data_IF_311869497061
#
_entry.id   IF_311869497061
#
_cell.length_a   1.000
_cell.length_b   1.000
_cell.length_c   1.000
_cell.angle_alpha   90.00
_cell.angle_beta   90.00
_cell.angle_gamma   90.00
#
_symmetry.space_group_name_H-M   'P 1'
#
loop_
_entity.id
_entity.type
_entity.pdbx_description
1 polymer ?
#
# COMPACT_ATOMS: atom_id res chain seq x y z
N UNK A 1 -36.65 -62.09 -41.03
CA UNK A 1 -35.82 -60.83 -41.54
C UNK A 1 -35.61 -59.94 -40.46
N UNK A 2 -34.80 -60.68 -39.52
CA UNK A 2 -34.17 -59.55 -38.44
C UNK A 2 -32.98 -58.85 -38.68
N UNK A 3 -33.43 -56.99 -38.42
CA UNK A 3 -32.69 -55.98 -38.45
C UNK A 3 -31.97 -55.47 -37.36
N UNK A 4 -30.64 -55.38 -36.65
CA UNK A 4 -30.16 -54.87 -35.52
C UNK A 4 -30.14 -53.51 -35.51
N UNK A 5 -30.85 -52.84 -34.20
CA UNK A 5 -30.86 -51.76 -33.92
C UNK A 5 -29.53 -51.33 -33.43
N UNK A 6 -28.99 -50.30 -34.46
CA UNK A 6 -28.01 -49.67 -33.68
C UNK A 6 -28.07 -48.43 -33.09
N UNK A 7 -27.39 -49.01 -31.30
CA UNK A 7 -27.46 -47.74 -30.59
C UNK A 7 -25.90 -46.94 -31.04
N UNK A 8 -26.29 -45.69 -31.07
CA UNK A 8 -25.20 -44.77 -31.69
C UNK A 8 -24.73 -44.22 -29.60
N UNK A 9 -23.64 -44.06 -29.12
CA UNK A 9 -23.61 -43.74 -27.83
C UNK A 9 -22.91 -42.56 -27.82
N UNK A 10 -23.51 -41.50 -27.58
CA UNK A 10 -23.31 -39.91 -27.61
C UNK A 10 -21.84 -39.91 -26.41
N UNK A 11 -21.04 -39.41 -26.87
CA UNK A 11 -19.85 -39.12 -25.92
C UNK A 11 -19.76 -38.00 -25.61
N UNK A 12 -20.59 -37.09 -24.64
CA UNK A 12 -20.11 -35.77 -24.02
C UNK A 12 -18.99 -35.29 -23.66
N UNK A 13 -17.93 -34.83 -24.06
CA UNK A 13 -17.05 -35.02 -23.25
C UNK A 13 -17.13 -33.89 -22.00
N UNK A 14 -16.79 -33.81 -20.95
CA UNK A 14 -16.80 -32.85 -19.70
C UNK A 14 -15.43 -32.16 -19.84
N UNK A 15 -15.82 -30.73 -20.09
CA UNK A 15 -15.29 -29.53 -20.09
C UNK A 15 -15.09 -29.09 -18.80
N UNK A 16 -13.87 -29.44 -18.05
CA UNK A 16 -13.25 -29.20 -17.03
C UNK A 16 -12.87 -27.77 -16.91
N UNK A 17 -13.56 -26.59 -16.59
CA UNK A 17 -13.24 -25.12 -16.74
C UNK A 17 -11.97 -25.27 -15.52
N UNK A 18 -11.05 -25.34 -15.67
CA UNK A 18 -10.10 -24.61 -14.77
C UNK A 18 -9.54 -23.35 -14.65
N UNK A 19 -10.87 -22.75 -13.85
CA UNK A 19 -10.69 -21.46 -13.14
C UNK A 19 -9.79 -20.98 -12.57
N UNK A 20 -8.77 -19.94 -13.18
CA UNK A 20 -7.66 -19.62 -12.56
C UNK A 20 -8.59 -18.12 -11.31
N UNK A 21 -8.75 -19.26 -10.30
CA UNK A 21 -8.90 -17.77 -8.81
C UNK A 21 -7.71 -17.49 -8.67
N UNK A 22 -7.76 -16.11 -8.99
CA UNK A 22 -6.38 -14.77 -9.14
C UNK A 22 -7.20 -14.99 -7.07
N UNK A 23 -6.11 -15.87 -6.65
CA UNK A 23 -5.85 -14.96 -4.98
C UNK A 23 -5.65 -13.70 -5.01
N UNK A 24 -6.87 -13.02 -4.55
CA UNK A 24 -6.32 -11.82 -3.81
C UNK A 24 -5.17 -11.90 -2.37
N UNK A 25 -4.12 -11.36 -2.58
CA UNK A 25 -3.26 -11.51 -1.23
C UNK A 25 -4.04 -10.70 0.06
N UNK A 26 -4.02 -11.77 0.34
CA UNK A 26 -4.87 -11.12 1.78
C UNK A 26 -4.06 -10.37 2.30
N UNK A 27 -4.49 -8.84 3.22
CA UNK A 27 -3.64 -7.98 3.67
C UNK A 27 -3.15 -9.31 4.80
N UNK A 28 -1.15 -8.69 5.14
CA UNK A 28 -0.91 -9.23 6.31
C UNK A 28 -1.36 -9.14 7.43
N UNK A 29 -1.27 -10.17 8.80
CA UNK A 29 -1.77 -9.91 9.67
C UNK A 29 -1.17 -8.49 10.13
N UNK A 30 -2.78 -7.75 11.09
CA UNK A 30 -1.64 -6.60 12.72
C UNK A 30 -0.59 -7.43 12.55
N UNK A 31 0.19 -6.50 13.05
CA UNK A 31 1.65 -6.81 14.62
C UNK A 31 0.98 -6.15 16.09
N UNK A 32 0.81 -7.21 16.47
CA UNK A 32 0.53 -6.93 18.10
C UNK A 32 1.13 -5.79 18.48
N UNK A 33 0.04 -4.31 19.24
CA UNK A 33 0.71 -2.97 20.16
C UNK A 33 1.13 -2.39 18.64
N UNK A 34 0.63 -2.54 17.59
CA UNK A 34 1.13 -1.00 16.36
C UNK A 34 -0.23 -0.93 15.70
N UNK A 35 -0.23 0.31 15.37
CA UNK A 35 -1.48 1.04 14.63
C UNK A 35 -1.25 0.19 13.27
N UNK A 36 -2.39 -0.20 12.78
CA UNK A 36 -2.63 -1.00 11.54
C UNK A 36 -3.15 0.16 10.16
N UNK A 37 -2.58 -0.54 9.00
CA UNK A 37 -3.02 0.67 7.42
C UNK A 37 -4.72 1.64 7.87
N UNK A 38 -5.69 0.36 8.37
CA UNK A 38 -7.12 1.01 8.78
C UNK A 38 -7.21 1.69 9.35
N UNK A 39 -6.85 1.10 11.02
CA UNK A 39 -6.89 1.75 12.04
C UNK A 39 -6.04 3.73 11.77
N UNK A 40 -5.61 3.17 11.54
CA UNK A 40 -4.54 4.87 10.78
C UNK A 40 -5.15 5.77 10.36
N UNK A 41 -5.95 5.54 8.80
CA UNK A 41 -6.47 5.42 8.22
C UNK A 41 -8.15 6.48 8.45
N UNK A 42 -8.64 5.53 9.28
CA UNK A 42 -9.80 5.99 9.80
C UNK A 42 -9.62 6.97 11.15
N UNK A 43 -8.82 7.08 11.89
CA UNK A 43 -7.94 7.87 13.14
C UNK A 43 -8.02 9.30 12.64
N UNK A 44 -7.18 8.85 11.55
CA UNK A 44 -6.53 10.04 10.66
C UNK A 44 -7.86 10.69 9.86
N UNK A 45 -8.58 9.90 9.44
CA UNK A 45 -10.39 10.76 9.07
C UNK A 45 -11.48 11.57 10.11
N UNK A 46 -11.41 10.60 11.14
CA UNK A 46 -12.18 10.91 12.15
C UNK A 46 -11.64 12.50 12.93
N UNK A 47 -10.62 12.78 12.94
CA UNK A 47 -9.24 14.12 13.41
C UNK A 47 -8.50 14.47 12.50
N UNK A 48 -8.89 14.95 11.67
CA UNK A 48 -7.98 15.63 10.39
C UNK A 48 -6.95 16.37 11.02
N UNK A 49 -7.11 17.55 12.11
CA UNK A 49 -6.90 18.29 12.50
C UNK A 49 -5.55 18.22 13.24
N UNK A 50 -5.84 16.73 14.31
CA UNK A 50 -4.30 15.89 15.27
C UNK A 50 -4.25 15.13 14.60
N UNK A 51 -4.63 14.11 13.84
CA UNK A 51 -4.51 12.43 13.61
C UNK A 51 -4.69 11.89 14.32
N UNK A 52 -3.77 10.96 14.34
CA UNK A 52 -3.30 9.46 15.63
C UNK A 52 -1.68 9.59 15.71
N UNK A 53 -1.49 9.93 16.82
CA UNK A 53 0.21 9.51 16.96
C UNK A 53 0.42 8.19 17.85
N UNK A 54 1.51 7.77 17.25
CA UNK A 54 1.82 6.09 17.55
C UNK A 54 3.11 5.51 17.06
N UNK A 55 3.07 4.20 16.97
CA UNK A 55 3.93 3.30 16.27
C UNK A 55 2.98 2.58 15.23
N UNK A 56 3.02 2.81 13.83
CA UNK A 56 2.72 2.32 12.95
C UNK A 56 3.51 0.77 12.16
N UNK A 57 2.37 -0.27 11.94
CA UNK A 57 2.85 -1.52 11.38
C UNK A 57 2.50 -1.35 9.89
N UNK A 58 3.18 -1.23 8.67
CA UNK A 58 2.93 -1.53 7.30
C UNK A 58 3.79 -2.08 6.28
N UNK A 59 3.32 -2.67 5.32
CA UNK A 59 4.56 -3.39 4.42
C UNK A 59 4.46 -2.20 3.62
N UNK A 60 5.84 -1.87 2.57
CA UNK A 60 5.61 -0.94 1.60
C UNK A 60 5.54 -2.11 0.69
N UNK A 61 4.76 -1.36 -0.98
CA UNK A 61 4.20 -1.75 -1.38
C UNK A 61 4.88 -0.84 -3.00
N UNK A 62 5.17 0.51 -2.57
CA UNK A 62 5.32 1.25 -3.85
C UNK A 62 6.63 2.13 -3.26
N UNK A 63 8.30 2.94 -4.04
CA UNK A 63 8.71 3.59 -3.57
C UNK A 63 8.58 4.67 -4.78
N UNK A 64 8.54 5.95 -4.60
CA UNK A 64 8.20 6.95 -5.21
C UNK A 64 8.95 8.10 -4.68
N UNK A 65 9.76 9.09 -6.11
CA UNK A 65 10.48 9.80 -5.53
C UNK A 65 9.64 11.16 -6.58
N UNK A 66 9.38 12.46 -5.77
CA UNK A 66 8.91 13.89 -6.47
C UNK A 66 8.97 15.17 -5.94
N UNK A 67 9.79 16.34 -6.67
CA UNK A 67 10.11 17.21 -6.28
C UNK A 67 11.28 17.66 -4.67
N UNK A 68 12.28 16.70 -4.59
CA UNK A 68 13.03 16.18 -3.55
C UNK A 68 12.29 15.95 -2.51
N UNK A 69 11.53 15.19 -2.37
CA UNK A 69 10.21 13.96 -1.62
C UNK A 69 10.61 12.63 -1.91
N UNK A 70 10.95 11.98 -0.99
CA UNK A 70 10.96 10.34 -1.23
C UNK A 70 9.44 10.00 -0.50
N UNK A 71 8.99 8.66 -0.85
CA UNK A 71 7.12 8.34 -0.65
C UNK A 71 7.60 7.31 -0.95
N UNK A 72 7.44 6.40 0.59
CA UNK A 72 7.29 5.05 0.74
C UNK A 72 5.49 4.62 1.11
N UNK A 73 5.15 4.20 0.17
CA UNK A 73 3.51 3.50 0.02
C UNK A 73 3.59 2.19 0.76
N UNK A 74 2.25 2.00 1.54
CA UNK A 74 1.76 0.82 2.03
C UNK A 74 1.13 -0.11 0.45
N UNK A 75 0.55 0.48 -0.24
CA UNK A 75 -0.28 0.17 -1.55
C UNK A 75 0.40 0.47 -2.88
N UNK A 76 -0.39 -0.06 -3.61
CA UNK A 76 0.83 -0.07 -4.73
C UNK A 76 0.21 0.92 -5.89
N UNK A 77 -1.23 1.72 -5.69
CA UNK A 77 -1.09 2.71 -5.53
C UNK A 77 -1.69 3.45 -4.48
N UNK A 78 -0.93 5.04 -5.01
CA UNK A 78 -1.06 5.94 -3.39
C UNK A 78 -2.28 6.53 -2.94
N UNK A 79 -3.46 6.61 -4.40
CA UNK A 79 -4.33 6.75 -4.29
C UNK A 79 -5.38 5.89 -3.61
N UNK A 80 -4.76 4.66 -3.07
CA UNK A 80 -5.61 3.55 -2.49
C UNK A 80 -6.31 4.43 -1.44
N UNK A 81 -7.40 4.41 -0.82
CA UNK A 81 -8.29 4.84 0.58
C UNK A 81 -7.57 4.26 1.26
N UNK A 82 -6.97 3.00 1.82
CA UNK A 82 -6.48 2.50 2.63
C UNK A 82 -4.69 2.69 2.47
N UNK A 83 -4.26 3.23 1.62
CA UNK A 83 -2.97 3.63 2.02
C UNK A 83 -2.64 4.55 2.68
N UNK A 84 -1.35 4.26 3.46
CA UNK A 84 -0.48 5.20 4.10
C UNK A 84 0.83 5.56 3.43
N UNK A 85 0.87 6.87 3.45
CA UNK A 85 2.44 7.21 2.79
C UNK A 85 3.39 8.23 4.01
N UNK A 86 4.65 7.11 3.54
CA UNK A 86 5.64 7.81 4.61
C UNK A 86 6.42 8.86 3.30
N UNK A 87 6.36 9.77 4.45
CA UNK A 87 6.98 11.34 3.01
C UNK A 87 8.13 11.79 4.10
N UNK A 88 9.40 12.28 3.28
CA UNK A 88 10.57 12.74 3.66
C UNK A 88 11.39 13.49 2.11
N UNK A 89 12.24 14.09 3.10
CA UNK A 89 12.79 14.70 2.60
C UNK A 89 14.11 13.81 1.82
N UNK A 90 14.26 14.12 0.37
CA UNK A 90 15.17 13.19 0.02
C UNK A 90 16.63 13.42 0.72
N UNK A 91 16.79 14.40 1.10
CA UNK A 91 18.32 14.38 1.97
C UNK A 91 18.05 13.17 3.24
N UNK A 92 17.04 13.07 3.59
CA UNK A 92 16.96 12.12 4.67
C UNK A 92 17.27 10.40 4.27
N UNK A 93 17.65 10.07 2.87
CA UNK A 93 17.82 9.05 2.30
C UNK A 93 19.10 7.99 2.70
N UNK A 94 20.15 9.21 2.30
CA UNK A 94 21.31 8.44 2.96
C UNK A 94 21.69 7.34 4.51
N UNK A 95 21.36 8.48 5.36
CA UNK A 95 20.99 7.92 6.69
C UNK A 95 20.06 7.39 7.49
N UNK A 96 18.73 7.27 6.54
CA UNK A 96 18.13 6.04 6.21
C UNK A 96 18.06 4.84 5.90
N UNK A 97 19.04 4.99 5.09
CA UNK A 97 19.51 3.28 3.98
C UNK A 97 20.85 3.07 4.82
N UNK A 98 21.33 3.64 5.35
CA UNK A 98 22.30 2.98 6.67
C UNK A 98 21.72 2.84 7.95
N UNK A 99 20.82 3.61 8.93
CA UNK A 99 20.13 2.47 9.72
C UNK A 99 19.01 1.93 9.06
N UNK A 100 18.94 1.38 8.33
CA UNK A 100 17.99 -0.27 7.80
C UNK A 100 18.99 -1.15 7.38
N UNK A 101 20.03 -0.40 6.68
CA UNK A 101 21.31 -1.87 6.30
C UNK A 101 20.50 -2.01 4.64
N UNK A 102 19.88 -1.19 4.32
CA UNK A 102 19.53 -1.51 2.89
C UNK A 102 18.52 -0.43 2.10
N UNK A 103 19.01 -0.37 0.95
CA UNK A 103 18.64 0.59 0.10
C UNK A 103 16.88 0.66 -0.46
N UNK A 104 16.33 2.18 -0.30
CA UNK A 104 14.57 2.30 0.05
C UNK A 104 14.18 1.48 -1.71
N UNK A 105 14.75 1.41 -2.72
CA UNK A 105 14.72 0.71 -3.88
C UNK A 105 14.06 -1.05 -3.57
N UNK A 106 14.55 -1.31 -2.49
CA UNK A 106 14.52 -2.81 -2.32
C UNK A 106 13.34 -2.89 -0.87
N UNK A 107 12.86 -1.92 -0.45
CA UNK A 107 11.87 -2.26 0.67
C UNK A 107 10.73 -2.31 0.08
N UNK A 108 9.81 -2.55 -1.23
CA UNK A 108 8.98 -3.47 -1.55
C UNK A 108 9.11 -4.92 -0.69
N UNK A 109 7.69 -4.77 -0.34
CA UNK A 109 7.09 -6.09 0.63
C UNK A 109 7.93 -6.33 1.88
N UNK A 110 8.80 -5.22 2.10
CA UNK A 110 9.52 -5.41 3.71
C UNK A 110 8.22 -4.34 4.53
N UNK A 111 8.19 -5.00 6.01
CA UNK A 111 7.58 -4.48 7.04
C UNK A 111 8.65 -3.43 7.69
N UNK A 112 7.82 -2.57 7.81
CA UNK A 112 8.46 -1.62 8.46
C UNK A 112 7.66 -1.28 9.91
N UNK A 113 7.72 -0.54 10.91
CA UNK A 113 7.14 0.37 12.12
C UNK A 113 7.93 1.55 12.23
N UNK A 114 6.84 2.05 11.86
CA UNK A 114 7.11 3.89 11.71
C UNK A 114 6.45 4.75 12.74
N UNK A 115 7.66 5.36 13.90
CA UNK A 115 6.75 6.26 15.08
C UNK A 115 6.56 7.64 14.22
N UNK A 116 5.56 7.76 14.06
CA UNK A 116 5.04 9.61 14.81
C UNK A 116 3.70 9.62 14.36
N UNK A 117 3.23 10.88 13.44
CA UNK A 117 1.72 10.83 14.13
C UNK A 117 1.24 11.16 12.19
N UNK A 118 0.14 9.76 11.71
CA UNK A 118 -0.51 9.62 11.08
C UNK A 118 -1.84 11.26 10.48
N UNK A 119 -2.03 11.82 9.93
CA UNK A 119 -2.57 12.80 9.07
C UNK A 119 -3.11 12.90 7.85
N UNK A 120 -4.57 12.99 7.94
CA UNK A 120 -5.02 13.04 6.95
C UNK A 120 -4.53 14.58 5.65
N UNK A 121 -3.90 14.35 4.84
CA UNK A 121 -3.44 15.20 3.73
C UNK A 121 -4.11 15.39 2.73
N UNK A 122 -4.84 16.66 2.11
CA UNK A 122 -5.28 17.07 0.64
C UNK A 122 -3.95 17.20 0.09
N UNK A 123 -3.89 16.71 -0.90
CA UNK A 123 -3.30 16.25 -2.38
C UNK A 123 -4.02 17.18 -3.44
N UNK A 124 -3.56 18.62 -3.85
CA UNK A 124 -4.05 19.23 -5.29
C UNK A 124 -3.35 18.39 -6.92
N UNK A 125 -4.40 18.33 -8.15
CA UNK A 125 -3.77 18.00 -8.85
C UNK A 125 -3.41 18.76 -9.41
N UNK A 126 -2.00 19.09 -10.22
CA UNK A 126 -1.49 20.30 -10.39
C UNK A 126 -1.65 20.25 -12.43
N UNK A 127 -2.12 21.39 -12.74
CA UNK A 127 -2.16 21.61 -14.35
C UNK A 127 -1.16 21.83 -14.80
N UNK A 128 -0.81 21.51 -16.26
CA UNK A 128 0.04 22.00 -16.92
C UNK A 128 1.01 23.29 -16.95
N UNK A 129 0.26 24.24 -16.61
CA UNK A 129 0.77 25.26 -15.88
C UNK A 129 1.49 25.59 -14.75
N UNK A 130 1.54 24.45 -13.69
CA UNK A 130 1.99 24.43 -12.20
C UNK A 130 1.09 25.06 -11.54
N UNK A 131 -0.29 24.87 -12.01
CA UNK A 131 -1.53 25.55 -10.84
C UNK A 131 -2.49 24.79 -10.42
N UNK A 132 -2.99 24.13 -9.31
CA UNK A 132 -4.13 23.55 -9.18
C UNK A 132 -5.44 23.68 -9.81
N UNK A 133 -5.96 22.24 -10.42
CA UNK A 133 -6.49 22.17 -11.51
C UNK A 133 -7.87 21.97 -10.73
N UNK A 134 -8.21 22.05 -9.65
CA UNK A 134 -9.44 22.22 -9.01
C UNK A 134 -9.81 20.94 -8.38
N UNK A 135 -8.90 19.83 -9.17
CA UNK A 135 -9.70 18.53 -8.70
C UNK A 135 -8.32 17.75 -7.25
N UNK A 136 -8.70 17.15 -6.68
CA UNK A 136 -8.01 16.87 -5.29
C UNK A 136 -8.38 15.10 -4.56
N UNK A 137 -7.33 14.79 -3.80
CA UNK A 137 -7.70 13.61 -3.23
C UNK A 137 -7.23 14.16 -1.91
N UNK A 138 -7.29 12.36 -1.10
CA UNK A 138 -6.82 12.61 0.25
C UNK A 138 -5.61 11.89 0.38
N UNK A 139 -5.10 11.87 1.28
CA UNK A 139 -4.15 10.88 1.63
C UNK A 139 -3.78 10.77 2.89
N UNK A 140 -3.48 9.42 3.66
CA UNK A 140 -2.90 9.55 4.78
C UNK A 140 -0.91 9.81 4.97
N UNK A 141 -1.12 10.54 5.85
CA UNK A 141 0.24 10.59 5.21
C UNK A 141 0.87 10.48 6.80
N UNK A 142 2.55 10.37 6.78
CA UNK A 142 3.39 10.21 8.41
C UNK A 142 4.62 10.81 7.35
N UNK A 143 4.51 12.17 8.45
CA UNK A 143 6.01 12.61 7.92
C UNK A 143 7.36 12.18 8.81
N UNK A 144 8.57 11.80 8.23
CA UNK A 144 9.36 11.14 8.83
C UNK A 144 10.50 12.35 8.55
N UNK A 145 11.60 12.67 9.24
CA UNK A 145 12.73 13.38 9.77
C UNK A 145 13.39 13.21 10.17
N UNK A 146 13.71 11.88 10.89
CA UNK A 146 14.52 11.29 11.69
C UNK A 146 14.72 9.40 10.85
N UNK A 147 15.58 9.31 11.11
CA UNK A 147 15.91 8.06 10.31
C UNK A 147 15.30 6.91 11.55
N UNK A 148 15.60 7.09 12.61
CA UNK A 148 15.25 6.59 14.01
C UNK A 148 13.79 6.19 13.89
N UNK A 149 12.87 7.31 13.43
CA UNK A 149 11.50 7.29 12.98
C UNK A 149 11.23 5.46 12.27
N UNK A 150 11.80 5.02 11.89
CA UNK A 150 11.30 3.98 10.82
C UNK A 150 13.00 2.50 11.17
N UNK A 151 12.22 1.36 11.37
CA UNK A 151 12.58 0.21 11.64
C UNK A 151 11.86 -1.03 10.85
N UNK A 152 12.58 -1.73 10.89
CA UNK A 152 12.04 -2.79 10.52
C UNK A 152 10.95 -3.89 11.96
N UNK A 153 9.99 -4.30 10.97
CA UNK A 153 9.31 -4.79 12.23
C UNK A 153 10.27 -6.77 12.51
N UNK A 154 9.68 -7.32 13.63
CA UNK A 154 9.92 -8.38 13.89
C UNK A 154 9.12 -9.48 13.04
#
# INVERSE_FOLDING_TARGET
MNRPALLASLLVPLLLATGCAHRLAAAPPPVPGYIGNYEAVRAAQDDPARGISGTFAMSVQAVGSDDGRIYLNSERDYRHPLNITLSMDAALRPALEEALGLKLDYLQNRRLLVGGTARRVRIDFINASGQPSGKYYYQTQISVSDPRQVRFAP
#
